data_IF_198351554387
#
_entry.id   IF_198351554387
#
_cell.length_a   1.000
_cell.length_b   1.000
_cell.length_c   1.000
_cell.angle_alpha   90.00
_cell.angle_beta   90.00
_cell.angle_gamma   90.00
#
_symmetry.space_group_name_H-M   'P 1'
#
loop_
_entity.id
_entity.type
_entity.pdbx_description
1 polymer ?
#
# COMPACT_ATOMS: atom_id res chain seq x y z
N UNK A 1 13.73 3.81 28.07
CA UNK A 1 14.65 3.08 26.97
C UNK A 1 13.99 2.93 25.87
N UNK A 2 13.47 3.37 24.97
CA UNK A 2 12.06 3.12 23.63
C UNK A 2 12.99 3.02 22.22
N UNK A 3 13.31 1.47 22.15
CA UNK A 3 13.38 1.12 21.12
C UNK A 3 12.49 1.53 19.67
N UNK A 4 13.12 2.30 19.18
CA UNK A 4 12.29 2.25 17.90
C UNK A 4 12.71 0.88 16.96
N UNK A 5 12.24 0.31 16.73
CA UNK A 5 12.04 -0.75 15.92
C UNK A 5 11.72 -0.45 14.44
N UNK A 6 13.18 0.74 13.48
CA UNK A 6 13.24 0.54 12.09
C UNK A 6 13.32 -0.76 11.36
N UNK A 7 11.99 -0.75 10.94
CA UNK A 7 11.86 -1.83 10.06
C UNK A 7 12.76 -1.61 8.67
N UNK A 8 14.05 -2.81 8.01
CA UNK A 8 14.74 -2.18 7.20
C UNK A 8 13.74 -2.96 5.90
N UNK A 9 13.76 -1.89 5.19
CA UNK A 9 13.27 -2.26 3.98
C UNK A 9 13.44 -3.44 2.90
N UNK A 10 12.80 -4.63 3.38
CA UNK A 10 13.09 -5.81 2.65
C UNK A 10 12.61 -5.81 0.87
N UNK A 11 13.49 -6.61 0.03
CA UNK A 11 13.70 -6.75 -1.06
C UNK A 11 12.41 -7.93 -1.33
N UNK A 12 11.34 -7.43 -2.41
CA UNK A 12 10.47 -8.23 -2.58
C UNK A 12 10.69 -9.65 -2.88
N UNK A 13 9.76 -10.58 -2.08
CA UNK A 13 9.98 -11.89 -2.05
C UNK A 13 7.71 -12.13 -1.62
N UNK A 14 7.48 -13.11 -2.33
CA UNK A 14 6.18 -13.31 -2.09
C UNK A 14 6.03 -13.48 -0.47
N UNK A 15 6.58 -14.55 0.31
CA UNK A 15 6.78 -14.23 1.70
C UNK A 15 6.38 -12.86 2.43
N UNK A 16 7.44 -11.97 1.97
CA UNK A 16 6.85 -10.70 2.26
C UNK A 16 5.57 -10.31 2.43
N UNK A 17 5.27 -10.36 1.32
CA UNK A 17 3.53 -10.08 1.34
C UNK A 17 2.77 -10.69 2.39
N UNK A 18 2.99 -11.97 2.39
CA UNK A 18 2.00 -12.79 3.68
C UNK A 18 2.92 -12.19 4.77
N UNK A 19 3.83 -11.75 5.05
CA UNK A 19 4.30 -11.39 6.52
C UNK A 19 3.81 -10.25 6.96
N UNK A 20 3.74 -8.88 5.91
CA UNK A 20 2.88 -8.10 5.81
C UNK A 20 1.35 -8.34 6.42
N UNK A 21 0.92 -9.01 5.85
CA UNK A 21 -0.81 -9.35 5.95
C UNK A 21 -0.84 -9.90 7.47
N UNK A 22 -0.11 -11.00 7.93
CA UNK A 22 0.23 -11.46 9.34
C UNK A 22 0.21 -10.38 10.49
N UNK A 23 1.51 -9.00 10.18
CA UNK A 23 1.95 -7.89 10.61
C UNK A 23 0.44 -6.98 10.91
N UNK A 24 -0.07 -6.60 9.67
CA UNK A 24 -1.50 -5.82 9.59
C UNK A 24 -2.53 -6.46 10.15
N UNK A 25 -2.43 -8.03 10.55
CA UNK A 25 -3.67 -8.87 11.42
C UNK A 25 -4.83 -8.73 10.35
N UNK A 26 -4.96 -9.10 8.95
CA UNK A 26 -5.71 -8.94 7.79
C UNK A 26 -6.00 -10.43 7.74
N UNK A 27 -7.48 -10.90 6.72
CA UNK A 27 -7.74 -11.62 6.11
C UNK A 27 -8.18 -11.17 4.51
N UNK A 28 -8.18 -12.43 3.54
CA UNK A 28 -8.52 -11.95 2.82
C UNK A 28 -10.06 -11.47 3.04
N UNK A 29 -10.43 -10.90 1.49
CA UNK A 29 -11.70 -9.90 1.81
C UNK A 29 -12.84 -11.28 1.11
N UNK A 30 -14.04 -11.06 1.44
CA UNK A 30 -15.18 -12.09 1.56
C UNK A 30 -15.86 -11.56 0.39
N UNK A 31 -17.10 -12.26 -0.29
CA UNK A 31 -17.32 -11.88 -1.26
C UNK A 31 -18.43 -11.01 -1.45
N UNK A 32 -18.90 -11.48 -0.27
CA UNK A 32 -20.51 -10.10 0.32
C UNK A 32 -19.74 -8.72 0.67
N UNK A 33 -18.22 -8.21 1.10
CA UNK A 33 -17.48 -7.28 1.18
C UNK A 33 -17.08 -6.76 -0.38
N UNK A 34 -16.78 -7.18 -1.17
CA UNK A 34 -16.63 -7.04 -2.26
C UNK A 34 -16.79 -5.46 -2.95
N UNK A 35 -16.71 -4.40 -3.56
CA UNK A 35 -16.91 -3.37 -4.24
C UNK A 35 -16.88 -2.05 -3.07
N UNK A 36 -17.28 -2.80 -2.21
CA UNK A 36 -16.80 -1.73 -0.86
C UNK A 36 -15.32 -0.73 -0.97
N UNK A 37 -15.77 0.44 -0.48
CA UNK A 37 -14.43 1.10 -0.43
C UNK A 37 -13.51 1.02 0.87
N UNK A 38 -12.86 0.56 1.11
CA UNK A 38 -11.41 0.40 2.27
C UNK A 38 -12.17 0.79 3.48
N UNK A 39 -12.53 2.50 3.74
CA UNK A 39 -13.17 2.93 4.63
C UNK A 39 -14.47 2.37 5.17
N UNK A 40 -15.29 1.54 4.47
CA UNK A 40 -16.66 0.68 4.94
C UNK A 40 -16.16 -0.56 5.07
N UNK A 41 -14.48 -1.21 4.84
CA UNK A 41 -14.39 -2.80 5.29
C UNK A 41 -14.68 -2.64 6.71
N UNK A 42 -15.05 -3.85 7.04
CA UNK A 42 -14.41 -4.36 8.23
C UNK A 42 -13.05 -3.79 8.72
N UNK A 43 -12.79 -4.03 10.29
CA UNK A 43 -11.49 -4.34 10.15
C UNK A 43 -10.37 -5.54 9.93
N UNK A 44 -9.10 -5.74 10.09
CA UNK A 44 -8.65 -6.71 9.68
C UNK A 44 -8.73 -7.18 8.43
N UNK A 45 -9.08 -6.77 7.06
CA UNK A 45 -9.50 -7.21 5.86
C UNK A 45 -8.30 -6.88 4.97
N UNK A 46 -8.22 -7.53 4.18
CA UNK A 46 -7.02 -7.22 2.80
C UNK A 46 -7.77 -7.43 1.23
N UNK A 47 -7.80 -6.56 0.18
CA UNK A 47 -8.22 -7.12 -1.15
C UNK A 47 -7.52 -5.81 -2.24
N UNK A 48 -7.76 -5.93 -2.92
CA UNK A 48 -6.88 -5.07 -3.90
C UNK A 48 -7.85 -3.92 -4.86
N UNK A 49 -7.48 -2.82 -5.07
CA UNK A 49 -7.91 -1.45 -5.47
C UNK A 49 -7.09 -1.18 -6.81
N UNK A 50 -7.56 -0.58 -7.51
CA UNK A 50 -6.71 0.35 -8.63
C UNK A 50 -6.41 1.67 -8.47
N UNK A 51 -7.26 2.44 -7.24
CA UNK A 51 -6.70 3.88 -6.92
C UNK A 51 -6.15 3.71 -5.15
N UNK A 52 -4.88 3.31 -5.14
CA UNK A 52 -4.82 3.00 -3.32
C UNK A 52 -5.01 4.03 -2.63
N UNK A 53 -5.48 4.61 -1.58
CA UNK A 53 -5.96 5.50 -1.02
C UNK A 53 -6.09 6.97 -1.02
N UNK A 54 -7.19 6.42 -2.34
CA UNK A 54 -8.45 7.59 -2.60
C UNK A 54 -9.61 7.15 -2.30
N UNK A 55 -10.34 8.00 -1.36
CA UNK A 55 -11.74 7.70 -0.81
C UNK A 55 -13.04 7.26 -1.81
N UNK A 56 -13.49 6.05 -1.39
CA UNK A 56 -14.68 5.68 -1.98
C UNK A 56 -14.18 4.65 -3.44
N UNK A 57 -13.01 4.46 -3.33
CA UNK A 57 -12.56 3.68 -4.54
C UNK A 57 -12.90 1.83 -3.90
N UNK A 58 -13.31 1.14 -4.71
CA UNK A 58 -13.93 -0.20 -4.81
C UNK A 58 -12.86 -0.81 -4.12
N UNK A 59 -12.87 -1.91 -3.19
CA UNK A 59 -11.88 -2.97 -3.21
C UNK A 59 -12.82 -4.23 -3.81
N UNK A 60 -11.51 -5.33 -4.61
CA UNK A 60 -12.05 -6.73 -4.59
C UNK A 60 -10.83 -7.77 -4.13
N UNK A 61 -11.87 -8.95 -4.26
CA UNK A 61 -11.18 -10.20 -3.39
C UNK A 61 -9.88 -10.94 -4.79
N UNK A 62 -10.14 -10.44 -5.77
CA UNK A 62 -9.27 -10.98 -6.44
C UNK A 62 -7.98 -9.67 -6.95
N UNK A 63 -7.12 -10.23 -7.49
CA UNK A 63 -5.86 -9.63 -8.13
C UNK A 63 -6.08 -9.32 -9.34
N UNK A 64 -6.48 -7.98 -10.06
CA UNK A 64 -6.42 -7.98 -11.30
C UNK A 64 -5.28 -7.51 -11.66
N UNK A 65 -5.34 -7.02 -13.14
CA UNK A 65 -3.82 -6.45 -13.53
C UNK A 65 -3.67 -4.67 -13.36
N UNK A 66 -2.24 -4.89 -12.66
CA UNK A 66 -2.12 -3.06 -12.38
C UNK A 66 -3.06 -2.86 -10.89
N UNK A 67 -3.77 -3.63 -10.25
CA UNK A 67 -4.39 -3.38 -9.30
C UNK A 67 -3.48 -3.92 -7.34
N UNK A 68 -3.57 -2.83 -6.76
CA UNK A 68 -2.87 -2.69 -5.60
C UNK A 68 -3.28 -3.06 -4.31
N UNK A 69 -2.48 -4.31 -3.70
CA UNK A 69 -3.07 -4.74 -2.50
C UNK A 69 -3.52 -3.20 -1.34
N UNK A 70 -4.51 -3.41 -0.91
CA UNK A 70 -4.81 -2.60 0.28
C UNK A 70 -5.65 -3.32 1.23
N UNK A 71 -4.98 -2.90 2.71
CA UNK A 71 -5.40 -3.43 3.45
C UNK A 71 -6.37 -2.24 5.10
N UNK A 72 -7.14 -2.79 5.48
CA UNK A 72 -7.72 -2.20 6.64
C UNK A 72 -7.29 -3.00 7.91
N UNK A 73 -6.26 -2.47 8.72
CA UNK A 73 -5.80 -3.18 9.53
C UNK A 73 -6.74 -3.47 10.67
N UNK A 74 -6.24 -4.45 11.73
CA UNK A 74 -7.27 -4.95 13.08
C UNK A 74 -7.64 -3.57 13.41
N UNK A 75 -6.70 -2.44 13.74
CA UNK A 75 -7.30 -1.55 14.77
C UNK A 75 -7.62 -0.21 13.73
N UNK A 76 -7.95 -0.44 12.46
CA UNK A 76 -8.86 -0.13 11.64
C UNK A 76 -7.71 1.26 10.44
N UNK A 77 -6.47 0.87 10.76
CA UNK A 77 -5.79 1.94 10.08
C UNK A 77 -5.56 1.48 8.73
N UNK A 78 -5.76 2.14 7.37
CA UNK A 78 -5.81 1.84 6.34
C UNK A 78 -4.67 2.24 5.70
N UNK A 79 -4.01 0.92 4.73
CA UNK A 79 -2.69 0.84 4.45
C UNK A 79 -2.99 0.32 3.15
N UNK A 80 -1.97 0.90 1.81
CA UNK A 80 -1.40 0.82 0.23
C UNK A 80 -0.04 0.13 0.57
N UNK A 81 -0.18 -1.09 -0.28
CA UNK A 81 1.04 -1.62 -0.29
C UNK A 81 1.46 -1.71 -1.89
N UNK A 82 2.66 -1.89 -1.94
CA UNK A 82 3.33 -1.61 -3.51
C UNK A 82 4.71 -1.41 -3.58
N UNK A 83 5.29 -1.47 -4.20
CA UNK A 83 6.46 -1.01 -4.24
C UNK A 83 7.32 -0.42 -4.83
N UNK A 84 8.83 0.30 -4.05
CA UNK A 84 9.06 1.76 -4.30
C UNK A 84 11.09 1.13 -4.80
N UNK A 85 11.36 2.05 -5.32
CA UNK A 85 12.75 2.24 -5.42
C UNK A 85 13.40 2.16 -3.55
N UNK A 86 15.04 1.91 -3.51
CA UNK A 86 15.39 1.71 -2.56
C UNK A 86 15.64 3.28 -1.51
N UNK A 87 16.26 4.31 -2.35
CA UNK A 87 15.60 5.82 -2.43
C UNK A 87 14.17 6.26 -1.50
N UNK A 88 13.12 5.36 -1.92
CA UNK A 88 11.83 5.83 -2.00
C UNK A 88 11.60 4.90 -0.72
N UNK A 89 11.89 4.14 -0.65
CA UNK A 89 11.47 2.99 0.80
C UNK A 89 12.46 3.91 1.94
N UNK A 90 13.73 4.45 1.85
CA UNK A 90 14.32 5.14 2.87
C UNK A 90 13.29 6.24 3.32
N UNK A 91 13.07 7.10 2.12
CA UNK A 91 11.90 8.13 2.73
C UNK A 91 11.13 8.18 3.32
N UNK A 92 10.50 7.51 3.22
CA UNK A 92 8.95 6.64 3.51
C UNK A 92 9.26 6.57 4.67
N UNK A 93 10.32 5.42 5.05
CA UNK A 93 10.97 4.67 6.69
C UNK A 93 11.51 6.12 7.40
N UNK A 94 11.63 7.08 6.99
CA UNK A 94 12.11 8.90 7.41
C UNK A 94 10.88 9.54 7.68
N UNK A 95 10.23 8.80 7.21
CA UNK A 95 8.74 10.45 7.21
C UNK A 95 9.21 11.56 6.29
N UNK A 96 9.87 11.73 5.21
CA UNK A 96 10.10 12.96 4.68
C UNK A 96 9.07 13.31 4.12
N UNK A 97 8.55 14.26 4.87
CA UNK A 97 7.20 15.33 4.43
C UNK A 97 7.93 16.31 2.99
N UNK A 98 6.85 16.23 2.33
CA UNK A 98 6.98 16.64 1.13
C UNK A 98 7.88 16.17 -0.31
N UNK A 99 8.86 14.85 0.30
CA UNK A 99 9.08 13.73 -0.65
C UNK A 99 8.26 13.15 -1.87
N UNK A 100 8.66 13.62 -2.91
CA UNK A 100 7.77 12.36 -4.07
C UNK A 100 7.67 11.34 -4.19
N UNK A 101 6.57 9.64 -3.79
CA UNK A 101 7.10 8.85 -4.12
C UNK A 101 6.19 8.16 -5.25
N UNK A 102 6.83 7.36 -5.79
CA UNK A 102 5.91 6.30 -6.77
C UNK A 102 5.53 5.38 -6.48
N UNK A 103 4.50 4.88 -5.87
CA UNK A 103 4.21 3.47 -5.62
C UNK A 103 3.72 2.61 -6.95
N UNK A 104 4.49 1.33 -6.98
CA UNK A 104 3.69 0.48 -8.02
C UNK A 104 3.16 -1.02 -7.69
N UNK A 105 2.23 -1.23 -8.48
CA UNK A 105 1.38 -2.11 -8.08
C UNK A 105 1.84 -4.07 -8.21
N UNK A 106 3.05 -3.92 -8.55
CA UNK A 106 3.43 -5.19 -9.45
C UNK A 106 5.32 -4.50 -8.71
N UNK A 107 6.36 -4.93 -8.75
CA UNK A 107 8.06 -4.96 -9.31
C UNK A 107 8.05 -4.39 -10.40
N UNK A 108 8.38 -3.38 -11.01
CA UNK A 108 8.21 -2.37 -12.10
C UNK A 108 9.96 -1.86 -12.02
N UNK A 109 10.48 -1.66 -13.20
CA UNK A 109 12.57 -1.62 -13.05
C UNK A 109 13.01 -1.32 -11.72
N UNK A 110 13.65 -0.16 -11.58
CA UNK A 110 14.41 -0.02 -10.13
C UNK A 110 13.75 -0.31 -8.59
N UNK A 111 11.99 -0.64 -8.79
CA UNK A 111 10.83 -0.43 -7.84
C UNK A 111 10.72 -1.83 -7.60
N UNK A 112 11.80 -2.07 -6.28
CA UNK A 112 11.44 -3.60 -6.13
C UNK A 112 11.59 -3.69 -4.33
N UNK A 113 11.33 -2.75 -3.73
CA UNK A 113 11.15 -2.62 -2.27
C UNK A 113 9.92 -2.81 -2.19
N UNK A 114 9.40 -3.97 -1.16
CA UNK A 114 7.74 -3.85 -0.69
C UNK A 114 8.01 -3.05 0.28
N UNK A 115 6.78 -2.11 0.60
CA UNK A 115 6.66 -0.79 1.28
C UNK A 115 5.12 -1.01 1.88
N UNK A 116 4.44 -0.90 3.15
CA UNK A 116 3.53 -0.64 3.33
C UNK A 116 3.23 0.78 3.55
N UNK A 117 2.52 1.90 3.21
CA UNK A 117 2.19 3.18 3.57
C UNK A 117 0.45 3.43 3.82
N UNK A 118 0.74 4.31 4.89
CA UNK A 118 -0.10 4.56 6.02
C UNK A 118 -1.12 5.62 4.70
N UNK A 119 -2.35 5.41 4.61
CA UNK A 119 -3.18 6.45 3.46
C UNK A 119 -3.56 7.61 4.12
N UNK A 120 -3.48 7.72 5.83
CA UNK A 120 -3.74 9.89 6.62
C UNK A 120 -1.83 9.97 6.16
N UNK A 121 -1.25 9.55 5.28
CA UNK A 121 0.21 10.08 5.23
C UNK A 121 0.48 10.49 4.01
N UNK A 122 -0.60 10.12 3.18
CA UNK A 122 -0.48 10.63 1.60
C UNK A 122 -1.63 11.93 1.27
N UNK A 123 -0.37 13.00 1.27
CA UNK A 123 -1.06 14.32 0.57
C UNK A 123 -0.63 13.93 -0.88
N UNK A 124 -2.16 14.59 -1.76
CA UNK A 124 -2.01 15.14 -2.37
C UNK A 124 -1.76 13.99 -4.05
N UNK A 125 -2.74 13.41 -4.79
CA UNK A 125 -2.02 12.47 -5.65
C UNK A 125 -2.36 13.49 -7.17
N UNK A 126 -0.87 13.51 -7.64
CA UNK A 126 -1.04 13.83 -9.16
C UNK A 126 -1.87 12.70 -9.97
N UNK A 127 -2.16 13.12 -11.11
CA UNK A 127 -3.19 12.14 -12.29
C UNK A 127 -2.07 11.38 -12.17
N UNK A 128 -3.08 10.09 -11.99
CA UNK A 128 -2.86 8.64 -12.50
C UNK A 128 -2.32 8.61 -13.74
N UNK A 129 -0.71 8.44 -14.42
CA UNK A 129 0.21 8.04 -15.28
C UNK A 129 -0.74 6.64 -15.36
N UNK A 130 -1.47 5.78 -16.37
CA UNK A 130 -1.52 5.02 -16.97
C UNK A 130 -0.76 3.92 -17.47
N UNK A 131 0.59 4.69 -17.90
CA UNK A 131 1.49 3.85 -18.49
C UNK A 131 2.72 3.63 -17.95
N UNK A 132 3.83 3.00 -17.97
CA UNK A 132 4.92 2.75 -17.35
C UNK A 132 4.37 1.95 -16.01
N UNK A 133 4.20 1.00 -15.71
CA UNK A 133 3.91 -0.27 -14.37
C UNK A 133 2.81 0.60 -13.92
N UNK A 134 1.64 1.53 -14.33
CA UNK A 134 0.98 2.27 -13.47
C UNK A 134 1.11 2.54 -11.99
N UNK A 135 2.56 3.32 -12.18
CA UNK A 135 2.48 3.67 -10.53
C UNK A 135 1.41 4.88 -9.86
N UNK A 136 1.30 5.04 -8.88
CA UNK A 136 0.53 5.16 -7.78
C UNK A 136 1.13 6.61 -7.21
N UNK A 137 1.32 8.09 -8.10
CA UNK A 137 2.25 9.14 -7.26
C UNK A 137 1.41 9.76 -6.03
N UNK A 138 2.68 10.21 -5.49
CA UNK A 138 2.07 10.85 -4.34
C UNK A 138 2.75 12.04 -3.70
N UNK A 139 2.80 12.71 -2.63
CA UNK A 139 3.70 13.29 -1.52
C UNK A 139 3.74 12.66 -0.47
N UNK A 140 4.70 12.68 0.69
CA UNK A 140 4.61 12.39 1.78
C UNK A 140 4.34 13.17 2.65
N UNK A 141 2.79 13.39 3.65
CA UNK A 141 2.38 14.13 4.12
C UNK A 141 2.80 14.77 5.70
#
# INVERSE_FOLDING_TARGET
>A
MSTHSSATPAQASPDNIEQLRILHGVRPLQPEEEGSATARLPAGVYGYSYAPGQPETPVFAKKDYHSFEVHKAADGTEYAIGFVTPEEASQLAAAKEGAAIQLFPDPWEGSRFLVSVRVSGIAATKRMPREAGNPFPFTIA
#
